data_IF_599973260201
#
_entry.id   IF_599973260201
#
_cell.length_a   1.000
_cell.length_b   1.000
_cell.length_c   1.000
_cell.angle_alpha   90.00
_cell.angle_beta   90.00
_cell.angle_gamma   90.00
#
_symmetry.space_group_name_H-M   'P 1'
#
loop_
_entity.id
_entity.type
_entity.pdbx_description
1 polymer ?
#
# COMPACT_ATOMS: atom_id res chain seq x y z
N UNK A 1 -12.85 -14.97 10.72
CA UNK A 1 -12.93 -13.96 11.50
C UNK A 1 -13.55 -12.85 11.08
N UNK A 2 -15.03 -12.98 11.13
CA UNK A 2 -16.16 -12.16 10.09
C UNK A 2 -15.81 -10.27 10.26
N UNK A 3 -15.93 -9.66 9.61
CA UNK A 3 -15.58 -8.35 9.51
C UNK A 3 -16.65 -7.57 10.27
N UNK A 4 -15.93 -6.71 10.96
CA UNK A 4 -17.48 -5.72 11.88
C UNK A 4 -17.46 -4.45 10.87
N UNK A 5 -18.93 -4.64 10.98
CA UNK A 5 -19.77 -3.75 9.41
C UNK A 5 -19.60 -1.97 10.82
N UNK A 6 -19.22 -0.85 10.20
CA UNK A 6 -18.69 -0.13 10.96
C UNK A 6 -19.81 1.07 10.64
N UNK A 7 -21.40 0.76 10.82
CA UNK A 7 -22.45 1.08 11.31
C UNK A 7 -22.78 1.56 12.18
N UNK A 8 -22.57 3.02 12.91
CA UNK A 8 -22.60 3.94 14.01
C UNK A 8 -23.90 4.54 13.75
N UNK A 9 -24.97 3.68 14.11
CA UNK A 9 -26.28 4.27 14.86
C UNK A 9 -26.73 5.71 15.19
N UNK A 10 -26.57 6.83 14.31
CA UNK A 10 -27.04 8.37 14.78
C UNK A 10 -28.34 8.53 15.41
N UNK A 11 -28.76 7.95 16.65
CA UNK A 11 -30.21 8.61 16.73
C UNK A 11 -30.29 8.72 18.03
N UNK A 12 -30.88 10.07 18.83
CA UNK A 12 -31.15 9.89 19.84
C UNK A 12 -30.74 11.04 21.14
N UNK A 13 -31.70 12.06 21.09
CA UNK A 13 -31.91 12.76 22.34
C UNK A 13 -31.79 14.35 21.91
N UNK A 14 -33.36 15.15 22.46
CA UNK A 14 -33.12 16.42 22.87
C UNK A 14 -33.41 16.42 24.29
N UNK A 15 -32.60 17.44 24.59
CA UNK A 15 -32.72 17.91 26.55
C UNK A 15 -32.77 19.41 26.48
N UNK A 16 -33.80 19.57 26.56
CA UNK A 16 -34.34 21.33 26.86
C UNK A 16 -33.69 21.72 28.85
N UNK A 17 -33.07 22.60 28.97
CA UNK A 17 -33.02 22.81 29.91
C UNK A 17 -31.42 23.75 30.49
N UNK A 18 -31.34 24.94 31.13
CA UNK A 18 -30.34 25.80 30.94
C UNK A 18 -29.44 25.67 32.01
N UNK A 19 -28.35 24.76 31.91
CA UNK A 19 -26.96 24.66 32.66
C UNK A 19 -25.76 25.64 31.66
N UNK A 20 -25.02 26.39 32.40
CA UNK A 20 -23.77 26.89 31.07
C UNK A 20 -22.72 25.80 31.06
N UNK A 21 -23.13 25.53 29.66
CA UNK A 21 -21.88 24.19 29.35
C UNK A 21 -21.06 24.22 29.43
N UNK A 22 -20.33 23.86 30.44
CA UNK A 22 -18.87 23.42 30.12
C UNK A 22 -18.53 22.69 29.05
N UNK A 23 -17.69 23.62 27.65
CA UNK A 23 -17.42 23.01 26.62
C UNK A 23 -16.74 21.51 27.03
N UNK A 24 -17.04 20.36 26.88
CA UNK A 24 -16.13 18.92 27.28
C UNK A 24 -15.32 19.00 25.84
N UNK A 25 -13.67 19.38 25.87
CA UNK A 25 -12.89 18.84 24.97
C UNK A 25 -13.28 17.60 24.69
N UNK A 26 -13.69 16.86 23.76
CA UNK A 26 -14.02 15.55 23.78
C UNK A 26 -12.21 15.11 23.00
N UNK A 27 -11.45 14.13 23.43
CA UNK A 27 -10.78 14.11 22.35
C UNK A 27 -11.14 12.92 21.42
N UNK A 28 -10.77 13.51 20.10
CA UNK A 28 -11.45 12.30 19.25
C UNK A 28 -10.50 11.27 19.61
N UNK A 29 -11.30 9.87 18.99
CA UNK A 29 -10.60 8.35 18.88
C UNK A 29 -9.32 8.84 18.05
N UNK A 30 -8.08 7.76 18.29
CA UNK A 30 -7.12 7.57 17.74
C UNK A 30 -6.63 6.64 17.11
N UNK A 31 -6.09 6.09 15.78
CA UNK A 31 -5.86 5.02 15.38
C UNK A 31 -4.66 4.87 14.99
N UNK A 32 -4.10 3.37 15.46
CA UNK A 32 -3.09 2.64 15.18
C UNK A 32 -2.79 1.76 14.12
N UNK A 33 -1.94 1.94 12.56
CA UNK A 33 -2.31 0.84 12.28
C UNK A 33 -1.21 0.55 11.65
N UNK A 34 -0.79 -0.55 10.99
CA UNK A 34 0.09 -1.56 10.84
C UNK A 34 -0.12 -2.48 10.26
N UNK A 35 1.13 -3.31 9.04
CA UNK A 35 0.73 -4.44 8.24
C UNK A 35 0.36 -5.53 9.09
N UNK A 36 -0.27 -6.08 8.91
CA UNK A 36 -1.14 -7.07 9.12
C UNK A 36 0.09 -8.86 10.09
N UNK A 37 0.71 -8.82 9.15
CA UNK A 37 1.66 -9.06 8.66
C UNK A 37 3.48 -8.89 9.16
N UNK A 38 4.31 -8.25 10.11
CA UNK A 38 5.76 -8.40 10.25
C UNK A 38 6.62 -9.05 10.42
N UNK A 39 7.57 -9.32 9.82
CA UNK A 39 8.58 -10.41 10.19
C UNK A 39 10.02 -9.59 10.41
N UNK A 40 11.04 -9.99 11.20
CA UNK A 40 12.11 -9.16 11.20
C UNK A 40 13.14 -10.57 11.99
N UNK A 41 13.98 -10.62 12.08
CA UNK A 41 15.36 -11.44 12.25
C UNK A 41 15.87 -12.12 11.26
N UNK A 42 17.69 -12.81 11.55
CA UNK A 42 17.76 -14.26 10.36
C UNK A 42 16.50 -14.77 10.15
N UNK A 43 16.67 -15.07 8.92
CA UNK A 43 15.49 -16.29 8.46
C UNK A 43 14.02 -15.44 8.42
N UNK A 44 13.74 -14.44 8.09
CA UNK A 44 12.36 -13.87 8.06
C UNK A 44 12.10 -14.31 6.86
N UNK A 45 13.27 -13.57 5.94
CA UNK A 45 12.86 -14.42 4.41
C UNK A 45 12.07 -15.58 3.91
N UNK A 46 12.32 -16.41 4.93
CA UNK A 46 11.41 -17.86 5.11
C UNK A 46 10.20 -17.88 5.16
N UNK A 47 9.12 -17.27 5.40
CA UNK A 47 8.06 -16.64 5.17
C UNK A 47 7.40 -16.54 4.15
N UNK A 48 8.18 -16.22 2.72
CA UNK A 48 7.84 -16.37 1.66
C UNK A 48 6.93 -17.28 0.82
N UNK A 49 7.63 -18.49 1.33
CA UNK A 49 6.96 -20.15 1.24
C UNK A 49 5.56 -19.93 1.31
N UNK A 50 4.69 -19.12 2.83
CA UNK A 50 3.58 -19.38 3.06
C UNK A 50 2.71 -18.06 2.26
N UNK A 51 3.20 -17.79 1.17
CA UNK A 51 2.88 -16.33 0.59
C UNK A 51 2.10 -17.89 -1.04
N UNK A 52 0.70 -17.68 -0.93
CA UNK A 52 0.10 -18.50 -2.25
C UNK A 52 0.24 -17.24 -3.69
N UNK A 53 1.12 -17.33 -3.85
CA UNK A 53 1.19 -16.42 -5.48
C UNK A 53 1.83 -17.31 -6.45
N UNK A 54 1.71 -17.49 -7.82
CA UNK A 54 1.98 -18.04 -9.06
C UNK A 54 3.05 -17.31 -10.08
N UNK A 55 2.51 -15.81 -9.63
CA UNK A 55 3.31 -14.83 -10.69
C UNK A 55 3.41 -13.67 -10.05
N UNK A 56 4.86 -13.15 -9.32
CA UNK A 56 5.00 -12.47 -8.89
C UNK A 56 6.31 -11.23 -9.07
N UNK A 57 5.48 -10.38 -9.47
CA UNK A 57 6.56 -8.88 -10.05
C UNK A 57 7.40 -8.59 -8.43
N UNK A 58 8.76 -8.06 -8.96
CA UNK A 58 9.92 -7.73 -8.10
C UNK A 58 10.22 -6.47 -8.42
N UNK A 59 9.46 -5.68 -7.49
CA UNK A 59 9.97 -4.11 -7.74
C UNK A 59 11.44 -3.87 -7.26
N UNK A 60 12.46 -3.14 -7.86
CA UNK A 60 13.78 -3.22 -6.79
C UNK A 60 14.41 -1.81 -7.90
N UNK A 61 15.85 -1.77 -7.23
CA UNK A 61 16.64 -0.79 -8.34
C UNK A 61 17.98 -1.68 -8.66
N UNK A 62 18.29 -0.88 -9.55
CA UNK A 62 19.71 -1.74 -10.00
C UNK A 62 20.55 -2.06 -9.46
N UNK A 63 21.24 -1.61 -8.02
CA UNK A 63 22.14 -1.76 -7.53
C UNK A 63 21.32 -3.14 -6.66
N UNK A 64 20.24 -2.93 -6.10
CA UNK A 64 20.22 -4.24 -5.08
C UNK A 64 19.52 -5.56 -6.22
N UNK A 65 19.33 -5.55 -7.63
CA UNK A 65 19.10 -6.26 -8.30
C UNK A 65 20.51 -7.06 -8.94
N UNK A 66 21.27 -6.13 -9.41
CA UNK A 66 22.98 -6.99 -9.09
C UNK A 66 23.74 -7.72 -8.02
N UNK A 67 23.03 -7.16 -6.87
CA UNK A 67 22.91 -8.31 -5.71
C UNK A 67 22.47 -9.74 -5.36
N UNK A 68 21.79 -9.89 -6.81
CA UNK A 68 20.82 -11.03 -6.55
C UNK A 68 19.56 -11.22 -6.10
N UNK A 69 18.87 -10.01 -5.89
CA UNK A 69 17.70 -9.99 -5.03
C UNK A 69 16.68 -10.63 -5.39
N UNK A 70 16.61 -10.91 -6.89
CA UNK A 70 15.88 -11.55 -7.37
C UNK A 70 15.79 -13.19 -7.36
N UNK A 71 17.18 -13.30 -6.68
CA UNK A 71 17.79 -15.19 -6.74
C UNK A 71 17.04 -15.44 -5.58
N UNK A 72 17.35 -14.47 -4.86
CA UNK A 72 16.93 -14.54 -3.02
C UNK A 72 15.59 -15.18 -3.03
N UNK A 73 14.81 -14.25 -3.60
CA UNK A 73 13.32 -14.31 -3.66
C UNK A 73 12.82 -15.46 -4.10
N UNK A 74 13.49 -15.99 -5.82
CA UNK A 74 12.76 -16.87 -6.16
C UNK A 74 13.33 -18.04 -5.16
N UNK A 75 14.65 -18.14 -4.83
CA UNK A 75 14.31 -19.43 -3.66
C UNK A 75 13.95 -19.87 -2.68
N UNK A 76 12.88 -18.66 -1.97
CA UNK A 76 11.90 -18.86 -1.12
C UNK A 76 10.31 -18.64 -1.54
N UNK A 77 10.36 -18.27 -2.71
CA UNK A 77 9.09 -18.81 -3.14
C UNK A 77 8.67 -19.62 -3.90
N UNK A 78 7.32 -20.46 -3.55
CA UNK A 78 6.76 -21.58 -4.74
C UNK A 78 5.89 -20.77 -6.05
N UNK A 79 6.47 -19.39 -5.93
CA UNK A 79 5.58 -18.79 -7.66
C UNK A 79 6.60 -19.53 -9.06
N UNK A 80 5.47 -19.72 -9.82
CA UNK A 80 6.05 -20.25 -11.05
C UNK A 80 6.65 -18.97 -12.20
N UNK A 81 5.77 -17.63 -11.94
CA UNK A 81 6.91 -16.84 -13.04
C UNK A 81 7.26 -15.81 -11.72
N UNK A 82 8.68 -15.21 -11.88
CA UNK A 82 9.22 -14.02 -11.02
C UNK A 82 9.81 -13.33 -12.40
N UNK A 83 8.87 -12.02 -12.62
CA UNK A 83 9.65 -10.76 -12.75
C UNK A 83 10.16 -9.66 -12.08
N UNK A 84 11.42 -9.01 -12.55
CA UNK A 84 12.33 -7.76 -12.05
C UNK A 84 11.95 -6.82 -13.36
N UNK A 85 11.06 -5.48 -12.08
CA UNK A 85 11.35 -4.22 -12.25
C UNK A 85 13.02 -3.39 -11.73
N UNK A 86 13.87 -3.46 -12.54
CA UNK A 86 14.88 -3.12 -11.56
C UNK A 86 15.18 -1.64 -11.78
N UNK A 87 14.76 -0.84 -12.49
CA UNK A 87 14.48 0.73 -13.27
C UNK A 87 14.78 1.78 -11.68
N UNK A 88 14.09 0.90 -10.58
CA UNK A 88 13.79 2.24 -9.54
C UNK A 88 15.05 3.12 -9.62
N UNK A 89 14.71 4.42 -9.84
CA UNK A 89 15.80 5.74 -9.10
C UNK A 89 15.33 6.29 -7.83
N UNK A 90 16.22 6.99 -6.95
CA UNK A 90 15.75 7.94 -6.12
C UNK A 90 14.99 8.89 -7.01
N UNK A 91 14.33 9.73 -5.58
CA UNK A 91 12.90 9.96 -6.07
C UNK A 91 12.62 10.20 -7.69
N UNK A 92 11.41 8.92 -6.87
CA UNK A 92 10.68 8.04 -8.68
C UNK A 92 10.03 9.22 -9.47
N UNK A 93 9.93 9.64 -10.62
CA UNK A 93 9.20 10.08 -11.19
C UNK A 93 7.88 9.27 -11.82
N UNK A 94 6.88 10.27 -12.01
CA UNK A 94 5.46 9.25 -12.60
C UNK A 94 5.65 8.70 -13.93
N UNK A 95 7.06 9.15 -14.88
CA UNK A 95 7.38 8.24 -15.80
C UNK A 95 7.90 6.51 -15.75
N UNK A 96 8.81 6.59 -14.41
CA UNK A 96 8.98 5.97 -13.71
C UNK A 96 7.88 4.66 -13.52
N UNK A 97 6.71 5.21 -12.69
CA UNK A 97 5.91 4.62 -11.99
C UNK A 97 4.63 4.09 -13.36
N UNK A 98 4.63 4.43 -14.54
CA UNK A 98 3.79 4.44 -15.25
C UNK A 98 4.75 3.04 -16.57
N UNK A 99 5.99 3.48 -16.55
CA UNK A 99 6.54 1.98 -16.91
C UNK A 99 6.45 0.88 -16.14
N UNK A 100 6.17 1.20 -14.69
CA UNK A 100 6.67 -0.14 -13.96
C UNK A 100 4.88 -0.36 -13.87
N UNK A 101 3.77 0.48 -14.09
CA UNK A 101 2.50 -0.04 -14.14
C UNK A 101 2.71 -1.68 -15.44
N UNK A 102 3.37 -0.81 -16.64
CA UNK A 102 2.86 -1.68 -17.47
C UNK A 102 3.68 -2.76 -17.35
N UNK A 103 4.47 -3.09 -16.96
CA UNK A 103 5.02 -4.23 -16.24
C UNK A 103 4.34 -4.80 -15.63
N UNK A 104 3.29 -4.62 -14.77
CA UNK A 104 2.64 -5.27 -14.16
C UNK A 104 1.11 -5.49 -14.98
N UNK A 105 0.89 -5.15 -16.16
CA UNK A 105 -0.02 -4.79 -16.82
C UNK A 105 0.32 -6.26 -18.18
N UNK A 106 1.38 -6.30 -17.97
CA UNK A 106 1.55 -7.52 -19.09
C UNK A 106 1.95 -8.71 -18.35
N UNK A 107 2.04 -8.38 -16.76
CA UNK A 107 2.48 -9.51 -16.49
C UNK A 107 1.73 -10.25 -15.24
N UNK A 108 0.56 -9.45 -14.79
CA UNK A 108 -0.87 -9.71 -14.86
C UNK A 108 -0.57 -10.55 -13.11
N UNK A 109 0.36 -9.77 -12.60
CA UNK A 109 0.78 -10.56 -11.13
C UNK A 109 -0.46 -10.74 -9.85
N UNK A 110 -0.39 -11.48 -9.00
CA UNK A 110 -0.77 -11.71 -8.15
C UNK A 110 -0.38 -11.91 -6.95
N UNK A 111 1.15 -11.28 -6.40
CA UNK A 111 1.55 -10.59 -5.41
C UNK A 111 2.91 -9.31 -6.47
N UNK A 112 3.00 -8.20 -5.72
CA UNK A 112 4.19 -7.60 -5.96
C UNK A 112 5.31 -7.61 -4.61
N UNK A 113 6.35 -7.65 -4.63
CA UNK A 113 7.56 -7.90 -4.15
C UNK A 113 8.50 -6.32 -3.71
N UNK A 114 8.31 -5.14 -2.70
CA UNK A 114 9.05 -4.17 -3.34
C UNK A 114 10.32 -5.02 -2.17
N UNK A 115 11.60 -4.25 -3.02
CA UNK A 115 12.89 -4.97 -2.48
C UNK A 115 14.17 -3.30 -2.02
N UNK A 116 14.08 -2.55 -1.45
CA UNK A 116 15.11 -1.86 -1.07
C UNK A 116 14.60 -0.46 -0.28
N UNK A 117 15.23 0.82 -0.68
CA UNK A 117 14.58 1.69 0.20
C UNK A 117 13.65 2.42 -0.41
N UNK A 118 13.54 3.39 1.26
CA UNK A 118 12.18 4.17 0.63
C UNK A 118 11.37 4.76 -0.80
N UNK A 119 12.41 5.03 -1.56
CA UNK A 119 11.80 5.29 -3.31
C UNK A 119 11.47 3.84 -3.92
N UNK A 120 12.11 2.53 -3.45
CA UNK A 120 11.60 1.33 -4.32
C UNK A 120 10.28 1.17 -3.15
N UNK A 121 9.48 1.02 -2.19
CA UNK A 121 8.44 1.41 -1.20
C UNK A 121 7.52 1.97 -2.09
N UNK A 122 7.97 3.02 -1.84
CA UNK A 122 6.63 4.38 -2.61
C UNK A 122 6.51 4.24 -3.79
N UNK A 123 7.57 3.70 -5.00
CA UNK A 123 7.52 3.46 -6.67
C UNK A 123 6.64 2.26 -6.39
N UNK A 124 6.79 1.69 -5.62
CA UNK A 124 6.15 0.10 -5.85
C UNK A 124 4.56 0.13 -5.33
N UNK A 125 4.30 0.60 -4.37
CA UNK A 125 2.88 1.29 -3.94
C UNK A 125 2.10 1.92 -4.72
N UNK A 126 2.91 3.16 -5.65
CA UNK A 126 2.29 4.06 -6.89
C UNK A 126 2.05 2.96 -7.95
N UNK A 127 2.94 2.30 -8.08
CA UNK A 127 3.10 1.05 -9.33
C UNK A 127 1.37 0.32 -9.54
N UNK A 128 1.16 -0.38 -8.25
CA UNK A 128 0.15 -1.18 -7.74
C UNK A 128 -1.27 -0.21 -7.29
N UNK A 129 -0.95 1.32 -7.31
CA UNK A 129 -2.22 1.72 -6.76
C UNK A 129 -2.75 1.82 -8.59
N UNK A 130 -2.04 2.81 -9.23
CA UNK A 130 -2.63 2.66 -10.59
C UNK A 130 -2.62 1.41 -11.45
N UNK A 131 -2.35 0.47 -10.95
CA UNK A 131 -2.67 -1.24 -11.92
C UNK A 131 -3.66 -1.25 -11.10
N UNK A 132 -4.08 -1.08 -10.11
CA UNK A 132 -5.43 -1.52 -9.79
C UNK A 132 -6.73 -0.26 -9.78
N UNK A 133 -6.15 0.73 -9.97
CA UNK A 133 -7.15 2.13 -10.14
C UNK A 133 -6.35 2.56 -11.31
N UNK A 134 -6.54 2.57 -12.70
CA UNK A 134 -5.80 3.22 -13.75
C UNK A 134 -7.07 4.34 -14.01
N UNK A 135 -7.77 4.46 -13.42
CA UNK A 135 -8.56 6.06 -13.60
C UNK A 135 -8.50 6.87 -12.80
N UNK A 136 -7.33 6.43 -11.54
CA UNK A 136 -6.67 7.73 -10.56
C UNK A 136 -5.53 8.29 -11.56
N UNK A 137 -5.84 9.82 -11.05
CA UNK A 137 -4.27 11.00 -11.50
C UNK A 137 -3.65 11.22 -10.29
N UNK A 138 -2.28 10.53 -10.74
CA UNK A 138 -1.12 11.18 -9.52
C UNK A 138 -1.24 12.79 -9.40
N UNK A 139 -1.61 13.84 -10.51
CA UNK A 139 -1.79 15.31 -9.91
C UNK A 139 -2.54 15.35 -8.57
N UNK A 140 -3.46 14.41 -9.08
CA UNK A 140 -4.66 14.88 -7.85
C UNK A 140 -4.92 14.26 -6.37
N UNK A 141 -3.72 12.90 -6.60
CA UNK A 141 -2.87 12.24 -5.52
C UNK A 141 -1.94 12.85 -4.78
N UNK A 142 -1.45 13.93 -5.25
CA UNK A 142 -0.23 14.89 -5.06
C UNK A 142 -0.81 16.27 -4.28
N UNK A 143 -1.91 16.60 -4.66
CA UNK A 143 -2.17 17.70 -3.90
C UNK A 143 -2.11 17.66 -2.50
N UNK A 144 -1.53 19.10 -2.06
CA UNK A 144 -1.70 19.52 -0.67
C UNK A 144 -3.04 19.50 0.04
N UNK A 145 -2.79 18.71 1.37
CA UNK A 145 -4.15 18.71 2.44
C UNK A 145 -4.80 20.48 2.59
N UNK A 146 -6.07 20.93 1.99
CA UNK A 146 -6.20 22.21 2.30
C UNK A 146 -6.99 22.03 4.17
N UNK A 147 -6.47 20.79 4.43
CA UNK A 147 -7.02 20.58 5.65
C UNK A 147 -6.45 19.01 5.76
N UNK A 148 -5.94 18.56 7.17
CA UNK A 148 -5.36 16.92 7.72
C UNK A 148 -6.59 16.06 7.45
N UNK A 149 -7.96 16.61 7.65
CA UNK A 149 -9.02 15.98 7.49
C UNK A 149 -10.14 15.99 5.98
N UNK A 150 -9.37 17.07 5.37
CA UNK A 150 -9.70 16.94 4.31
C UNK A 150 -9.22 16.76 3.26
N UNK A 151 -9.01 15.52 2.52
CA UNK A 151 -8.30 15.18 1.69
C UNK A 151 -9.09 15.75 0.06
N UNK A 152 -8.40 16.14 -1.04
CA UNK A 152 -8.68 16.70 -1.91
C UNK A 152 -8.74 15.18 -3.11
N UNK A 153 -8.44 14.29 -2.90
CA UNK A 153 -8.34 13.16 -3.75
C UNK A 153 -8.83 12.14 -2.70
N UNK A 154 -9.36 11.39 -2.73
CA UNK A 154 -10.08 9.64 -1.94
C UNK A 154 -9.21 8.76 -2.34
N UNK A 155 -8.69 7.60 -1.71
CA UNK A 155 -8.01 6.62 -1.55
C UNK A 155 -9.14 5.71 -2.10
N UNK A 156 -8.76 4.81 -2.49
CA UNK A 156 -9.71 3.44 -2.41
C UNK A 156 -9.70 2.29 -1.17
N UNK A 157 -10.91 2.21 -1.00
CA UNK A 157 -11.10 1.59 0.54
C UNK A 157 -11.10 -0.33 0.34
N UNK A 158 -11.67 -0.70 -0.75
CA UNK A 158 -11.75 -2.22 -1.36
C UNK A 158 -10.56 -2.96 -1.23
N UNK A 159 -11.22 -3.94 -1.03
CA UNK A 159 -9.65 -5.06 -0.96
C UNK A 159 -8.55 -4.92 -1.68
N UNK A 160 -7.77 -5.20 -2.11
CA UNK A 160 -6.23 -4.90 -2.37
C UNK A 160 -6.77 -6.67 -3.68
N UNK A 161 -6.43 -6.40 -5.04
CA UNK A 161 -6.60 -7.48 -5.51
C UNK A 161 -4.81 -7.84 -6.05
N UNK A 162 -3.56 -7.78 -5.63
CA UNK A 162 -2.78 -8.25 -5.75
C UNK A 162 -1.80 -7.37 -4.44
#
# INVERSE_FOLDING_TARGET
>A
MPAVDGSIDLAGGDVQGGEQGLARRRTPPQWFRVPSNTYFNEGALDNLRDLDCQTVVVVTDALTEERGVADQIRSKLRAQHVQVFSEVTPEPDEALIRRGVAVLQRAEPDAVIAVGGGSVLDAAKAMRLFYEHPEMNLEELTMPFLDPRKRVAEFPTDHHRV
#
